data_IF_607913706265
#
_entry.id   IF_607913706265
#
_cell.length_a   1.000
_cell.length_b   1.000
_cell.length_c   1.000
_cell.angle_alpha   90.00
_cell.angle_beta   90.00
_cell.angle_gamma   90.00
#
_symmetry.space_group_name_H-M   'P 1'
#
loop_
_entity.id
_entity.type
_entity.pdbx_description
1 polymer ?
#
# COMPACT_ATOMS: atom_id res chain seq x y z
N UNK A 1 10.18 -16.16 45.06
CA UNK A 1 8.90 -15.19 44.33
C UNK A 1 9.79 -13.98 43.11
N UNK A 2 9.46 -14.20 42.11
CA UNK A 2 9.38 -15.80 41.64
C UNK A 2 10.25 -15.84 40.03
N UNK A 3 11.67 -16.58 39.90
CA UNK A 3 11.61 -17.08 38.84
C UNK A 3 10.64 -18.17 38.13
N UNK A 4 9.47 -18.18 38.29
CA UNK A 4 8.39 -19.23 37.83
C UNK A 4 7.42 -18.48 37.25
N UNK A 5 7.38 -16.70 37.63
CA UNK A 5 6.55 -15.73 37.06
C UNK A 5 6.76 -15.10 36.10
N UNK A 6 8.72 -15.51 35.71
CA UNK A 6 9.16 -15.19 34.09
C UNK A 6 9.42 -16.56 33.28
N UNK A 7 9.06 -17.73 33.58
CA UNK A 7 8.89 -18.49 33.28
C UNK A 7 7.37 -18.77 32.54
N UNK A 8 6.44 -17.63 33.46
CA UNK A 8 5.35 -18.65 33.18
C UNK A 8 4.47 -17.87 31.68
N UNK A 9 5.16 -16.42 31.86
CA UNK A 9 4.90 -15.65 30.81
C UNK A 9 5.73 -15.62 29.35
N UNK A 10 6.75 -15.98 29.47
CA UNK A 10 7.21 -16.71 27.68
C UNK A 10 6.94 -17.46 27.14
N UNK A 11 6.27 -18.63 27.97
CA UNK A 11 5.38 -19.38 27.18
C UNK A 11 3.94 -19.07 26.80
N UNK A 12 3.64 -18.04 26.91
CA UNK A 12 2.05 -17.53 26.61
C UNK A 12 2.35 -16.43 25.30
N UNK A 13 3.26 -15.58 24.89
CA UNK A 13 3.70 -15.12 23.95
C UNK A 13 3.84 -16.04 22.88
N UNK A 14 4.55 -17.30 23.46
CA UNK A 14 4.74 -18.59 22.29
C UNK A 14 3.28 -18.73 21.98
N UNK A 15 2.64 -19.30 22.81
CA UNK A 15 0.96 -19.37 22.53
C UNK A 15 0.31 -18.34 21.66
N UNK A 16 0.79 -16.91 21.57
CA UNK A 16 -0.18 -16.60 20.13
C UNK A 16 -0.09 -16.53 19.06
N UNK A 17 1.47 -16.62 18.65
CA UNK A 17 2.07 -16.51 17.67
C UNK A 17 1.73 -18.22 17.09
N UNK A 18 2.21 -19.04 18.16
CA UNK A 18 1.56 -20.29 17.86
C UNK A 18 0.17 -20.99 17.99
N UNK A 19 -0.40 -19.70 18.83
CA UNK A 19 -2.11 -20.19 18.38
C UNK A 19 -2.54 -19.44 16.62
N UNK A 20 -1.72 -18.56 16.35
CA UNK A 20 -1.77 -18.61 14.89
C UNK A 20 -1.53 -19.67 13.96
N UNK A 21 -0.30 -20.20 14.28
CA UNK A 21 0.13 -21.28 13.36
C UNK A 21 -0.66 -22.63 14.29
N UNK A 22 -0.98 -22.63 15.49
CA UNK A 22 -1.94 -24.13 15.88
C UNK A 22 -2.84 -23.74 14.93
N UNK A 23 -4.01 -22.51 15.10
CA UNK A 23 -5.02 -22.65 14.54
C UNK A 23 -5.10 -23.04 12.82
N UNK A 24 -3.76 -22.73 12.60
CA UNK A 24 -3.49 -23.36 11.37
C UNK A 24 -3.11 -25.25 11.16
N UNK A 25 -3.28 -25.72 12.18
CA UNK A 25 -2.62 -27.48 12.45
C UNK A 25 -3.95 -28.24 13.18
N UNK A 26 -4.88 -27.40 14.28
CA UNK A 26 -6.04 -28.01 14.75
C UNK A 26 -6.44 -28.09 13.44
N UNK A 27 -7.16 -29.36 12.87
CA UNK A 27 -8.29 -29.68 12.11
C UNK A 27 -8.69 -28.59 11.89
N UNK A 28 -8.83 -28.09 10.40
CA UNK A 28 -9.46 -26.79 9.73
C UNK A 28 -11.19 -26.44 9.83
N UNK A 29 -11.52 -27.39 10.32
CA UNK A 29 -13.10 -27.52 10.51
C UNK A 29 -13.57 -27.12 11.57
N UNK A 30 -12.99 -26.93 12.75
CA UNK A 30 -13.60 -26.30 14.43
C UNK A 30 -13.32 -24.78 14.73
N UNK A 31 -12.55 -24.54 13.53
CA UNK A 31 -12.31 -22.51 13.79
C UNK A 31 -13.46 -21.98 13.32
N UNK A 32 -14.67 -21.36 13.44
CA UNK A 32 -15.49 -20.37 12.55
C UNK A 32 -15.01 -19.40 12.47
N UNK A 33 -13.82 -18.73 12.13
CA UNK A 33 -13.32 -17.80 12.24
C UNK A 33 -12.05 -18.21 10.72
N UNK A 34 -11.92 -19.63 10.50
CA UNK A 34 -10.65 -19.86 9.74
C UNK A 34 -11.61 -20.75 8.40
N UNK A 35 -12.51 -20.56 8.96
CA UNK A 35 -13.99 -20.91 7.86
C UNK A 35 -14.11 -19.96 7.32
N UNK A 36 -14.51 -19.59 8.26
CA UNK A 36 -15.55 -18.03 6.85
C UNK A 36 -14.05 -17.26 6.24
N UNK A 37 -13.08 -17.12 6.97
CA UNK A 37 -11.69 -16.88 5.40
C UNK A 37 -11.33 -17.84 4.55
N UNK A 38 -12.03 -18.73 4.84
CA UNK A 38 -11.86 -20.09 3.66
C UNK A 38 -12.82 -19.65 2.34
N UNK A 39 -13.82 -19.39 3.22
CA UNK A 39 -15.42 -18.57 2.42
C UNK A 39 -14.93 -17.93 1.54
N UNK A 40 -14.42 -16.81 1.96
CA UNK A 40 -13.96 -15.99 1.69
C UNK A 40 -13.05 -16.09 0.88
N UNK A 41 -12.48 -16.47 0.88
CA UNK A 41 -10.58 -16.87 -0.18
C UNK A 41 -11.53 -17.70 -1.39
N UNK A 42 -12.56 -18.54 -1.15
CA UNK A 42 -13.26 -19.34 -2.25
C UNK A 42 -14.33 -19.09 -2.86
N UNK A 43 -15.09 -17.53 -2.68
CA UNK A 43 -16.10 -16.31 -3.55
C UNK A 43 -14.72 -15.85 -3.94
N UNK A 44 -14.38 -14.92 -3.38
CA UNK A 44 -13.25 -14.21 -4.19
C UNK A 44 -12.27 -14.72 -5.51
N UNK A 45 -11.97 -16.22 -5.13
CA UNK A 45 -11.41 -16.51 -6.35
C UNK A 45 -12.14 -16.95 -7.55
N UNK A 46 -13.77 -17.13 -7.49
CA UNK A 46 -14.45 -17.03 -8.42
C UNK A 46 -14.64 -15.88 -8.96
N UNK A 47 -14.46 -14.84 -8.66
CA UNK A 47 -15.05 -13.15 -8.89
C UNK A 47 -14.35 -12.93 -10.04
N UNK A 48 -12.88 -13.84 -10.68
CA UNK A 48 -12.26 -13.58 -11.56
C UNK A 48 -13.29 -14.23 -12.88
N UNK A 49 -14.23 -15.29 -12.70
CA UNK A 49 -14.45 -16.01 -13.43
C UNK A 49 -16.37 -15.10 -13.80
N UNK A 50 -16.61 -14.27 -13.33
CA UNK A 50 -17.93 -13.25 -13.69
C UNK A 50 -17.62 -12.04 -14.74
N UNK A 51 -17.89 -12.61 -15.63
CA UNK A 51 -17.70 -11.08 -16.85
C UNK A 51 -18.25 -10.05 -16.88
N UNK A 52 -19.44 -10.40 -16.61
CA UNK A 52 -20.61 -9.22 -16.73
C UNK A 52 -20.40 -8.50 -15.42
N UNK A 53 -19.85 -9.20 -14.16
CA UNK A 53 -19.57 -8.48 -13.14
C UNK A 53 -18.42 -7.31 -13.20
N UNK A 54 -17.22 -7.84 -13.62
CA UNK A 54 -15.99 -7.53 -14.16
C UNK A 54 -16.35 -6.33 -14.84
N UNK A 55 -17.21 -6.40 -15.77
CA UNK A 55 -17.50 -5.35 -17.10
C UNK A 55 -18.49 -4.25 -16.57
N UNK A 56 -18.99 -4.21 -15.24
CA UNK A 56 -20.14 -3.63 -14.38
C UNK A 56 -19.42 -3.25 -13.82
N UNK A 57 -18.31 -3.64 -13.03
CA UNK A 57 -17.11 -2.95 -12.32
C UNK A 57 -16.36 -1.93 -12.86
N UNK A 58 -15.65 -2.18 -13.63
CA UNK A 58 -15.01 -1.45 -15.21
C UNK A 58 -15.95 0.26 -15.35
N UNK A 59 -17.41 -0.45 -15.44
CA UNK A 59 -18.01 0.65 -16.32
C UNK A 59 -18.22 1.81 -15.01
N UNK A 60 -18.51 1.08 -14.00
CA UNK A 60 -18.40 2.42 -12.93
C UNK A 60 -17.45 2.70 -12.44
N UNK A 61 -16.00 2.58 -12.76
CA UNK A 61 -14.96 3.04 -12.71
C UNK A 61 -14.80 4.79 -13.29
N UNK A 62 -15.03 4.10 -14.91
CA UNK A 62 -15.32 5.25 -16.22
C UNK A 62 -15.54 6.21 -15.59
N UNK A 63 -17.60 5.69 -15.09
CA UNK A 63 -17.72 7.03 -14.55
C UNK A 63 -18.03 7.67 -13.50
N UNK A 64 -17.16 6.77 -12.40
CA UNK A 64 -16.87 7.58 -11.15
C UNK A 64 -15.26 8.49 -11.36
N UNK A 65 -14.40 8.15 -12.53
CA UNK A 65 -13.31 8.93 -12.89
C UNK A 65 -14.24 10.66 -13.60
N UNK A 66 -14.78 10.22 -14.79
CA UNK A 66 -15.90 10.70 -15.23
C UNK A 66 -16.43 12.21 -14.25
N UNK A 67 -17.09 11.84 -13.06
CA UNK A 67 -17.66 12.20 -12.16
C UNK A 67 -16.69 12.47 -10.85
N UNK A 68 -15.49 12.78 -11.18
CA UNK A 68 -14.39 13.24 -10.17
C UNK A 68 -14.31 12.75 -8.92
N UNK A 69 -15.61 11.48 -8.42
CA UNK A 69 -15.74 10.27 -7.63
C UNK A 69 -14.22 10.35 -6.18
N UNK A 70 -13.35 10.08 -7.05
CA UNK A 70 -12.36 10.05 -6.01
C UNK A 70 -11.51 11.19 -5.18
N UNK A 71 -11.64 12.52 -5.92
CA UNK A 71 -11.87 13.54 -4.93
C UNK A 71 -12.47 14.16 -3.77
N UNK A 72 -13.70 13.11 -3.54
CA UNK A 72 -14.83 13.66 -2.53
C UNK A 72 -14.52 12.92 -1.44
N UNK A 73 -12.95 12.42 -0.85
CA UNK A 73 -12.58 11.78 -0.01
C UNK A 73 -11.46 12.60 0.80
N UNK A 74 -11.41 12.27 2.11
CA UNK A 74 -10.31 12.90 3.10
C UNK A 74 -9.86 12.14 4.05
N UNK A 75 -9.06 11.89 4.14
CA UNK A 75 -8.44 11.29 5.57
C UNK A 75 -7.42 11.80 6.66
N UNK A 76 -8.29 11.55 8.02
CA UNK A 76 -7.84 12.93 9.30
C UNK A 76 -7.86 13.72 8.57
N UNK A 77 -8.76 14.91 7.97
CA UNK A 77 -8.61 15.98 7.56
C UNK A 77 -7.91 16.43 6.30
N UNK A 78 -7.27 15.58 5.97
CA UNK A 78 -6.53 15.88 4.56
C UNK A 78 -7.20 15.06 3.23
N UNK A 79 -6.79 15.63 2.52
CA UNK A 79 -8.10 15.35 0.87
C UNK A 79 -6.97 13.92 0.44
N UNK A 80 -7.32 13.12 0.10
CA UNK A 80 -7.24 11.86 -0.47
C UNK A 80 -7.71 11.59 -2.09
N UNK A 81 -7.02 11.86 -2.78
CA UNK A 81 -7.48 11.57 -4.31
C UNK A 81 -7.44 9.99 -4.51
N UNK A 82 -7.74 8.58 -3.80
CA UNK A 82 -7.85 7.18 -3.95
C UNK A 82 -9.51 6.93 -3.98
N UNK A 83 -9.85 5.53 -4.16
CA UNK A 83 -11.10 5.04 -3.95
C UNK A 83 -11.06 4.55 -2.23
N UNK A 84 -12.39 4.84 -2.01
CA UNK A 84 -12.31 3.69 -0.79
C UNK A 84 -12.22 2.29 -0.85
N UNK A 85 -12.45 1.51 -1.23
CA UNK A 85 -11.74 0.38 -1.42
C UNK A 85 -10.44 0.27 -2.16
N UNK A 86 -9.77 1.19 -2.45
CA UNK A 86 -8.20 0.69 -2.61
C UNK A 86 -7.61 1.21 -0.87
N UNK A 87 -8.27 2.44 -0.37
CA UNK A 87 -7.54 2.82 0.71
C UNK A 87 -8.08 1.47 1.41
N UNK A 88 -9.13 0.74 1.78
CA UNK A 88 -8.86 -0.13 2.46
C UNK A 88 -8.01 -1.73 2.13
N UNK A 89 -7.77 -1.60 0.67
CA UNK A 89 -6.35 -2.94 0.44
C UNK A 89 -5.20 -2.07 1.07
N UNK A 90 -4.77 -0.94 1.28
CA UNK A 90 -3.83 -0.66 1.70
C UNK A 90 -3.92 -0.45 3.12
N UNK A 91 -4.63 -0.25 4.00
CA UNK A 91 -4.99 -0.47 5.46
C UNK A 91 -4.67 -2.30 5.51
N UNK A 92 -5.35 -3.23 4.92
CA UNK A 92 -4.85 -4.59 4.94
C UNK A 92 -3.45 -4.73 4.65
N UNK A 93 -3.07 -3.91 3.46
CA UNK A 93 -1.85 -4.79 3.17
C UNK A 93 -0.56 -4.09 4.59
N UNK A 94 -0.80 -2.60 4.96
CA UNK A 94 0.10 -2.12 6.04
C UNK A 94 0.02 -3.02 7.03
N UNK A 95 -1.31 -4.05 7.37
CA UNK A 95 -1.41 -4.23 8.87
C UNK A 95 -0.98 -6.02 8.57
N UNK A 96 -1.24 -6.45 7.49
CA UNK A 96 -0.39 -7.59 7.33
C UNK A 96 1.61 -7.98 7.21
N UNK A 97 1.67 -6.88 6.31
CA UNK A 97 3.11 -6.71 6.21
C UNK A 97 3.93 -5.96 7.44
N UNK A 98 3.17 -5.23 8.47
CA UNK A 98 3.69 -4.18 9.25
C UNK A 98 4.85 -3.03 9.20
N UNK A 99 5.04 -3.01 7.85
CA UNK A 99 6.00 -2.27 7.63
C UNK A 99 6.69 -1.07 8.21
N UNK A 100 8.56 -0.95 8.66
CA UNK A 100 8.32 0.14 9.50
C UNK A 100 8.89 1.19 8.41
N UNK A 101 9.18 1.06 6.91
CA UNK A 101 8.96 2.39 5.71
C UNK A 101 7.96 2.02 5.07
N UNK A 102 7.62 3.14 4.57
CA UNK A 102 6.04 3.03 3.55
C UNK A 102 7.08 4.23 2.91
N UNK A 103 7.16 3.91 1.32
CA UNK A 103 7.61 4.99 0.61
C UNK A 103 6.64 5.49 -0.62
N UNK A 104 6.26 6.56 -0.29
CA UNK A 104 5.23 7.01 -1.46
C UNK A 104 5.68 8.19 -2.85
N UNK A 105 5.66 7.76 -4.01
CA UNK A 105 5.62 9.04 -4.82
C UNK A 105 4.48 9.60 -5.53
N UNK A 106 4.43 10.79 -5.29
CA UNK A 106 3.18 11.59 -5.72
C UNK A 106 1.97 11.75 -4.18
N UNK A 107 2.68 13.23 -3.62
CA UNK A 107 2.09 13.65 -2.37
C UNK A 107 0.26 14.09 -2.38
N UNK A 108 0.17 15.43 -3.33
CA UNK A 108 -0.51 16.13 -3.82
C UNK A 108 -1.08 16.77 -2.43
N UNK A 109 -2.24 16.45 -2.01
CA UNK A 109 -2.65 16.87 -0.81
C UNK A 109 -2.44 16.45 0.48
N UNK A 110 -1.75 15.43 0.25
CA UNK A 110 -0.95 14.45 1.68
C UNK A 110 -1.77 13.88 2.75
N UNK A 111 -3.06 13.37 1.58
CA UNK A 111 -4.55 12.40 2.79
C UNK A 111 -3.54 10.69 2.78
N UNK A 112 -3.05 10.59 1.82
CA UNK A 112 -2.20 8.84 1.80
C UNK A 112 -1.00 9.02 2.85
N UNK A 113 -0.30 10.23 3.07
CA UNK A 113 0.62 10.20 3.89
C UNK A 113 0.11 9.85 5.27
N UNK A 114 -0.74 10.95 5.26
CA UNK A 114 -1.87 10.77 6.77
C UNK A 114 -2.57 9.67 7.11
N UNK A 115 -3.36 8.44 5.75
CA UNK A 115 -3.43 7.11 5.84
C UNK A 115 -2.48 6.28 6.55
N UNK A 116 -1.30 5.93 5.76
CA UNK A 116 0.00 5.44 6.24
C UNK A 116 0.37 5.54 7.18
N UNK A 117 0.69 7.23 7.36
CA UNK A 117 1.17 7.03 8.58
C UNK A 117 0.23 7.01 10.36
N UNK A 118 -1.05 7.25 10.58
CA UNK A 118 -1.87 6.85 11.09
C UNK A 118 -2.05 5.08 11.44
N UNK A 119 -2.01 4.47 10.31
CA UNK A 119 -2.09 3.07 9.97
C UNK A 119 -0.26 2.28 10.42
N UNK A 120 0.53 3.08 10.53
CA UNK A 120 1.78 3.56 11.06
C UNK A 120 1.54 3.32 12.47
N UNK A 121 0.99 4.62 13.29
CA UNK A 121 0.85 4.79 14.59
C UNK A 121 -0.25 3.64 15.26
N UNK A 122 -1.22 3.20 14.60
CA UNK A 122 -2.07 2.28 15.07
C UNK A 122 -0.90 0.78 15.39
N UNK A 123 -0.25 0.24 14.61
CA UNK A 123 1.09 -0.54 14.47
C UNK A 123 1.54 -0.63 15.65
N UNK A 124 2.21 0.61 16.16
CA UNK A 124 3.26 1.32 17.33
C UNK A 124 1.84 0.77 18.50
N UNK A 125 1.04 1.25 18.57
CA UNK A 125 -0.21 1.23 19.58
C UNK A 125 -0.04 -0.14 19.78
N UNK A 126 -0.51 -1.22 18.51
CA UNK A 126 -0.96 -2.43 18.96
C UNK A 126 0.01 -2.98 19.59
N UNK A 127 1.74 -2.97 19.00
CA UNK A 127 2.78 -3.59 19.58
C UNK A 127 3.12 -3.03 21.38
N UNK A 128 2.68 -2.35 21.48
CA UNK A 128 3.24 -1.57 23.47
C UNK A 128 2.11 -2.34 23.66
N UNK A 129 0.86 -2.55 23.42
CA UNK A 129 -0.12 -2.91 23.80
C UNK A 129 0.35 -4.15 24.29
N UNK A 130 0.87 -5.55 23.28
CA UNK A 130 1.11 -6.94 23.00
C UNK A 130 2.47 -6.72 24.17
N UNK A 131 3.22 -6.07 24.09
CA UNK A 131 4.49 -5.79 24.63
C UNK A 131 4.25 -5.53 26.38
N UNK A 132 3.20 -4.52 26.52
CA UNK A 132 3.11 -3.79 28.00
C UNK A 132 4.23 -2.52 28.21
N UNK A 133 4.71 -2.22 26.57
CA UNK A 133 5.74 -1.14 26.64
C UNK A 133 4.61 -0.03 26.94
N UNK A 134 5.41 1.07 27.30
CA UNK A 134 4.96 2.75 27.34
C UNK A 134 5.32 3.05 25.93
N UNK A 135 4.32 3.69 25.40
CA UNK A 135 4.31 4.21 24.34
C UNK A 135 4.08 5.83 23.97
N UNK A 136 5.61 6.23 23.39
CA UNK A 136 4.93 8.03 23.28
C UNK A 136 4.52 8.09 21.72
N UNK A 137 3.24 8.76 21.69
CA UNK A 137 2.75 9.28 20.35
C UNK A 137 3.30 9.46 19.53
N UNK A 138 4.35 10.19 19.97
CA UNK A 138 5.47 11.10 19.20
C UNK A 138 6.36 10.55 18.49
N UNK A 139 6.98 9.50 19.45
CA UNK A 139 8.09 8.66 18.91
C UNK A 139 8.07 7.29 17.92
N UNK A 140 8.18 7.27 17.15
CA UNK A 140 8.16 5.91 16.02
C UNK A 140 9.10 5.60 15.73
N UNK A 141 9.75 4.31 15.69
CA UNK A 141 10.77 3.30 14.11
C UNK A 141 10.61 3.45 12.98
N UNK A 142 8.92 3.25 13.22
CA UNK A 142 8.09 3.71 11.47
C UNK A 142 8.70 5.37 10.89
N UNK A 143 8.47 5.13 9.53
CA UNK A 143 7.83 6.33 8.80
C UNK A 143 7.36 6.04 7.73
N UNK A 144 6.73 7.48 6.95
CA UNK A 144 5.96 7.36 5.53
C UNK A 144 7.35 8.43 5.02
N UNK A 145 7.75 7.75 3.80
CA UNK A 145 8.61 8.47 3.03
C UNK A 145 7.58 9.51 2.20
N UNK A 146 7.37 10.60 1.22
CA UNK A 146 6.59 10.89 0.12
C UNK A 146 7.87 11.74 -0.55
N UNK A 147 7.70 11.84 -1.71
CA UNK A 147 8.40 12.07 -3.07
C UNK A 147 7.23 12.96 -3.64
N UNK A 148 7.67 14.18 -3.68
CA UNK A 148 6.77 14.75 -5.30
C UNK A 148 7.57 16.11 -5.36
N UNK A 149 7.26 16.37 -6.99
CA UNK A 149 8.20 17.34 -7.73
C UNK A 149 8.16 19.01 -7.38
N UNK A 150 6.39 18.55 -6.75
CA UNK A 150 5.99 20.24 -6.01
C UNK A 150 5.10 19.75 -5.02
N UNK A 151 5.73 20.02 -3.76
CA UNK A 151 5.21 19.85 -2.30
C UNK A 151 4.42 21.50 -1.98
N UNK A 152 3.14 21.63 -2.84
CA UNK A 152 3.04 23.09 -2.71
C UNK A 152 2.84 23.84 -1.17
N UNK A 153 3.39 24.93 -1.41
CA UNK A 153 3.42 25.22 0.45
C UNK A 153 2.43 25.52 1.02
N UNK A 154 1.02 25.69 1.03
CA UNK A 154 -0.21 25.32 1.95
C UNK A 154 -0.46 23.64 2.41
N UNK A 155 0.11 23.18 1.64
CA UNK A 155 -0.28 21.85 1.37
C UNK A 155 1.48 21.01 2.47
N UNK A 156 2.22 21.52 2.15
CA UNK A 156 3.43 21.28 2.94
C UNK A 156 3.29 21.83 4.59
N UNK A 157 2.66 23.14 4.75
CA UNK A 157 2.15 23.44 5.88
C UNK A 157 1.41 23.05 6.90
N UNK A 158 0.30 22.40 5.96
CA UNK A 158 -0.61 21.79 6.23
C UNK A 158 -0.18 20.00 6.70
N UNK A 159 0.59 19.95 6.65
CA UNK A 159 1.26 18.18 6.56
C UNK A 159 2.06 18.39 7.81
N UNK A 160 3.08 19.18 7.64
CA UNK A 160 3.50 19.58 8.85
C UNK A 160 3.01 19.71 10.38
N UNK A 161 1.75 20.43 9.77
CA UNK A 161 1.08 21.05 11.54
C UNK A 161 0.67 19.76 12.21
N UNK A 162 0.09 18.70 11.07
CA UNK A 162 -0.61 17.75 11.13
C UNK A 162 -0.06 16.89 12.85
N UNK A 163 -0.76 16.35 13.39
CA UNK A 163 -0.25 14.93 14.49
C UNK A 163 0.41 13.91 14.13
N UNK A 164 -0.02 13.81 12.76
CA UNK A 164 0.95 12.54 12.38
C UNK A 164 2.08 12.79 11.32
N UNK A 165 2.67 14.07 11.92
CA UNK A 165 4.00 14.42 10.90
C UNK A 165 5.18 14.00 11.33
N UNK A 166 4.75 13.69 12.86
CA UNK A 166 5.90 12.84 13.80
C UNK A 166 6.82 11.64 12.66
N UNK A 167 5.82 10.98 11.89
CA UNK A 167 6.01 9.61 11.55
C UNK A 167 6.37 9.97 9.71
N UNK A 168 6.22 11.32 9.37
CA UNK A 168 6.38 12.04 7.71
C UNK A 168 7.72 12.58 7.36
N UNK A 169 8.52 12.06 6.84
CA UNK A 169 8.93 12.91 5.78
C UNK A 169 9.14 13.19 4.60
N UNK A 170 9.12 14.43 3.64
CA UNK A 170 9.33 14.57 2.40
C UNK A 170 10.43 15.10 1.55
N UNK A 171 10.73 14.68 0.67
CA UNK A 171 11.57 14.85 -0.15
C UNK A 171 10.73 15.50 -1.26
N UNK A 172 11.61 16.73 -1.50
CA UNK A 172 10.57 17.42 -2.99
C UNK A 172 11.94 17.82 -3.97
N UNK A 173 11.61 17.33 -5.23
CA UNK A 173 12.14 16.78 -6.31
C UNK A 173 11.12 15.68 -7.47
N UNK A 174 12.16 15.70 -8.34
CA UNK A 174 11.42 14.38 -9.65
C UNK A 174 11.98 12.97 -8.69
N UNK A 175 10.63 12.02 -8.52
CA UNK A 175 10.77 10.79 -8.38
C UNK A 175 12.01 9.81 -9.25
N UNK A 176 12.22 10.36 -9.92
CA UNK A 176 13.09 9.76 -11.31
C UNK A 176 14.48 10.33 -11.18
N UNK A 177 14.66 11.66 -10.99
CA UNK A 177 15.69 12.20 -10.68
C UNK A 177 16.97 11.67 -9.87
N UNK A 178 18.06 11.44 -9.97
CA UNK A 178 19.30 10.78 -9.73
C UNK A 178 19.70 11.09 -8.12
N UNK A 179 19.54 12.28 -7.78
CA UNK A 179 20.00 12.81 -6.47
C UNK A 179 18.85 12.26 -5.52
N UNK A 180 17.65 12.30 -6.26
CA UNK A 180 15.88 11.98 -5.06
C UNK A 180 16.34 10.61 -5.12
N UNK A 181 16.49 9.81 -5.52
CA UNK A 181 16.84 8.21 -5.90
C UNK A 181 17.74 7.84 -4.85
N UNK A 182 18.85 8.69 -4.60
CA UNK A 182 20.07 8.31 -3.91
C UNK A 182 19.61 8.72 -2.52
N UNK A 183 18.78 9.57 -2.74
CA UNK A 183 18.46 10.25 -0.94
C UNK A 183 17.32 9.05 -0.17
N UNK A 184 16.63 8.82 -1.25
CA UNK A 184 15.36 7.60 -0.65
C UNK A 184 15.80 6.34 -0.83
N UNK A 185 17.54 6.04 -0.85
CA UNK A 185 18.13 4.45 -0.82
C UNK A 185 18.69 4.82 0.31
N UNK A 186 19.32 5.67 0.70
CA UNK A 186 20.41 6.11 1.99
C UNK A 186 19.42 5.92 2.93
N UNK A 187 17.97 7.17 2.82
CA UNK A 187 16.76 6.43 3.99
C UNK A 187 16.30 5.07 4.37
N UNK A 188 16.16 4.46 3.05
CA UNK A 188 15.81 3.11 2.99
C UNK A 188 16.56 1.90 3.85
N UNK A 189 17.90 2.08 4.01
CA UNK A 189 18.95 1.67 4.11
C UNK A 189 18.41 1.53 6.55
N UNK A 190 17.59 1.98 6.74
CA UNK A 190 17.84 2.32 7.92
C UNK A 190 16.27 1.28 8.20
N UNK A 191 15.84 0.95 7.60
CA UNK A 191 14.41 0.06 7.43
C UNK A 191 14.98 -1.12 6.77
N UNK A 192 13.77 -2.25 7.72
CA UNK A 192 13.52 -4.13 7.48
C UNK A 192 12.29 -4.21 6.22
N UNK A 193 11.06 -3.78 6.95
CA UNK A 193 10.16 -4.03 5.41
C UNK A 193 9.69 -2.80 5.23
N UNK A 194 10.03 -2.94 4.16
CA UNK A 194 9.32 -1.81 3.57
C UNK A 194 8.50 -2.31 2.24
N UNK A 195 7.24 -0.89 2.24
CA UNK A 195 6.29 -1.00 1.59
C UNK A 195 6.60 0.27 0.77
N UNK A 196 6.71 -0.26 -0.88
CA UNK A 196 6.77 1.12 -1.73
C UNK A 196 5.08 0.89 -2.63
N UNK A 197 5.46 2.68 -3.07
CA UNK A 197 3.37 3.32 -3.40
C UNK A 197 4.02 4.07 -4.87
N UNK A 198 3.46 3.75 -5.46
CA UNK A 198 4.07 4.35 -7.20
C UNK A 198 2.81 5.14 -7.40
N UNK A 199 3.10 6.27 -7.58
CA UNK A 199 1.20 7.53 -7.72
C UNK A 199 1.66 8.48 -8.49
N UNK A 200 3.05 8.98 -8.71
CA UNK A 200 3.43 10.70 -9.69
C UNK A 200 2.75 10.45 -10.85
N UNK A 201 3.37 10.27 -11.88
CA UNK A 201 3.46 10.59 -13.43
C UNK A 201 2.96 9.29 -13.78
N UNK A 202 1.76 9.44 -14.57
CA UNK A 202 1.15 8.24 -14.91
C UNK A 202 1.50 7.51 -16.98
N UNK A 203 2.89 8.15 -17.27
CA UNK A 203 3.30 7.53 -18.65
C UNK A 203 4.18 6.66 -18.47
N UNK A 204 4.35 5.37 -19.33
CA UNK A 204 5.20 4.41 -19.46
C UNK A 204 6.36 4.73 -18.68
N UNK A 205 7.38 5.47 -19.57
CA UNK A 205 8.87 5.72 -19.13
C UNK A 205 8.60 6.43 -17.71
N UNK A 206 8.34 6.79 -17.13
CA UNK A 206 8.12 7.99 -16.17
C UNK A 206 7.67 6.31 -14.69
N UNK A 207 7.15 5.71 -14.98
CA UNK A 207 6.45 4.62 -14.04
C UNK A 207 7.39 3.50 -13.95
N UNK A 208 8.02 3.23 -15.18
CA UNK A 208 9.35 2.24 -15.17
C UNK A 208 10.40 2.41 -15.03
N UNK A 209 11.03 4.34 -15.15
CA UNK A 209 11.59 4.35 -14.05
C UNK A 209 11.46 4.47 -12.89
N UNK A 210 10.84 4.64 -11.96
CA UNK A 210 10.45 4.71 -10.72
C UNK A 210 10.05 2.91 -10.28
N UNK A 211 10.05 2.00 -11.27
CA UNK A 211 10.21 1.00 -10.84
C UNK A 211 11.50 0.30 -10.65
N UNK A 212 12.05 0.97 -11.75
CA UNK A 212 13.54 0.14 -11.76
C UNK A 212 14.11 1.04 -10.25
N UNK A 213 13.90 1.88 -10.06
CA UNK A 213 14.53 2.54 -9.12
C UNK A 213 13.71 2.45 -7.26
N UNK A 214 13.01 2.08 -7.10
CA UNK A 214 12.17 1.50 -5.92
C UNK A 214 11.74 0.28 -5.68
N UNK A 215 10.92 -0.65 -6.74
CA UNK A 215 10.75 -2.21 -6.77
C UNK A 215 11.58 -2.95 -5.76
N UNK A 216 13.17 -2.56 -6.16
CA UNK A 216 14.20 -3.03 -5.56
C UNK A 216 14.39 -2.76 -4.07
N UNK A 217 13.64 -1.62 -3.90
CA UNK A 217 13.60 -1.51 -2.14
C UNK A 217 12.39 -1.88 -1.52
N UNK A 218 11.54 -2.69 -1.92
CA UNK A 218 10.19 -3.70 -1.48
C UNK A 218 11.11 -4.76 -0.57
N UNK A 219 10.90 -5.14 1.04
CA UNK A 219 11.62 -6.46 1.16
C UNK A 219 10.49 -7.69 0.89
N UNK A 220 11.44 -8.39 0.46
CA UNK A 220 10.83 -10.06 0.58
C UNK A 220 9.36 -9.83 1.52
N UNK A 221 8.58 -10.74 0.90
CA UNK A 221 6.86 -10.68 1.27
C UNK A 221 6.29 -9.53 1.78
N UNK A 222 6.82 -8.02 1.36
CA UNK A 222 5.92 -6.85 1.04
C UNK A 222 5.36 -6.44 -0.08
N UNK A 223 5.31 -5.40 -0.63
CA UNK A 223 4.65 -5.10 -1.79
C UNK A 223 5.22 -3.79 -2.51
N UNK A 224 5.16 -3.64 -3.69
CA UNK A 224 5.46 -2.19 -4.99
C UNK A 224 3.77 -1.84 -5.20
N UNK A 225 3.21 -1.18 -4.49
CA UNK A 225 2.26 -1.11 -5.50
C UNK A 225 1.94 0.14 -6.60
N UNK A 226 1.83 -0.45 -7.61
CA UNK A 226 1.55 0.73 -8.96
C UNK A 226 0.22 1.37 -9.13
N UNK A 227 -0.52 2.30 -8.86
CA UNK A 227 -1.27 2.95 -8.78
C UNK A 227 -1.61 3.37 -9.94
N UNK A 228 -3.16 3.70 -10.82
CA UNK A 228 -3.86 4.37 -11.68
C UNK A 228 -3.51 3.30 -12.98
N UNK A 229 -3.01 2.26 -13.31
CA UNK A 229 -2.69 0.87 -13.67
C UNK A 229 -4.33 0.59 -14.74
N UNK A 230 -5.47 1.37 -14.10
CA UNK A 230 -6.59 1.06 -14.71
C UNK A 230 -7.17 2.10 -15.98
N UNK A 231 -5.62 3.02 -16.40
CA UNK A 231 -5.79 4.07 -17.27
C UNK A 231 -5.52 3.08 -18.43
N UNK A 232 -4.87 1.88 -18.41
CA UNK A 232 -4.93 1.02 -19.77
C UNK A 232 -6.64 0.42 -20.55
N UNK A 233 -7.23 0.07 -19.28
CA UNK A 233 -9.05 -0.13 -19.45
C UNK A 233 -9.59 0.79 -19.83
N UNK A 234 -9.33 2.11 -19.96
CA UNK A 234 -10.04 3.67 -20.09
C UNK A 234 -10.19 4.00 -21.61
N UNK A 235 -11.18 4.40 -21.97
CA UNK A 235 -11.63 5.54 -23.36
C UNK A 235 -10.18 6.16 -23.16
N UNK A 236 -10.14 6.49 -25.05
CA UNK A 236 -8.66 6.82 -24.72
C UNK A 236 -8.77 8.52 -25.03
N UNK A 237 -10.07 8.68 -24.77
CA UNK A 237 -10.19 10.51 -24.59
C UNK A 237 -10.63 10.65 -23.14
N UNK A 238 -10.31 9.67 -22.19
CA UNK A 238 -10.20 10.08 -20.71
C UNK A 238 -9.75 11.25 -20.20
N UNK A 239 -8.86 11.21 -20.91
CA UNK A 239 -7.63 12.29 -20.33
C UNK A 239 -7.10 13.19 -21.29
N UNK A 240 -7.63 14.06 -22.20
CA UNK A 240 -7.33 14.42 -23.56
C UNK A 240 -6.16 15.36 -22.78
N UNK A 241 -6.26 16.26 -21.75
CA UNK A 241 -5.24 17.22 -21.50
C UNK A 241 -4.19 16.46 -21.17
N UNK A 242 -3.54 15.06 -20.40
CA UNK A 242 -2.83 14.33 -20.37
C UNK A 242 -1.51 13.71 -21.23
N UNK A 243 -0.49 13.51 -21.18
CA UNK A 243 0.37 12.76 -21.98
C UNK A 243 0.10 11.29 -21.91
N UNK A 244 -0.58 10.57 -21.32
CA UNK A 244 -0.91 9.32 -20.60
C UNK A 244 -2.17 8.98 -20.97
N UNK A 245 -2.56 7.47 -21.41
CA UNK A 245 -3.59 6.96 -21.83
C UNK A 245 -3.50 5.17 -22.39
N UNK A 246 -3.90 4.55 -23.18
CA UNK A 246 -4.17 3.10 -23.26
C UNK A 246 -2.83 3.13 -24.31
N UNK A 247 -1.94 2.26 -23.81
CA UNK A 247 -0.51 2.19 -24.37
C UNK A 247 0.51 2.89 -23.97
N UNK A 248 0.61 3.80 -23.05
CA UNK A 248 1.27 4.86 -22.68
C UNK A 248 0.61 5.01 -21.16
N UNK A 249 1.37 3.88 -19.82
CA UNK A 249 0.33 4.13 -18.96
C UNK A 249 1.16 3.28 -17.64
N UNK A 250 0.66 3.18 -16.33
CA UNK A 250 1.61 2.55 -15.40
C UNK A 250 1.37 1.17 -15.70
N UNK A 251 -0.02 0.38 -16.56
CA UNK A 251 0.31 -1.09 -16.45
C UNK A 251 0.81 -1.32 -18.00
N UNK A 252 1.46 -0.45 -17.83
CA UNK A 252 2.10 -1.12 -19.74
C UNK A 252 3.71 -1.06 -19.20
N UNK A 253 3.57 0.09 -17.93
CA UNK A 253 5.63 -0.38 -17.34
C UNK A 253 5.42 -1.00 -16.01
N UNK A 254 4.19 -1.62 -15.69
CA UNK A 254 4.00 -2.98 -14.91
C UNK A 254 4.74 -4.07 -15.73
N UNK A 255 4.00 -4.69 -16.92
CA UNK A 255 3.92 -5.63 -17.97
C UNK A 255 5.26 -5.45 -18.31
N UNK A 256 6.20 -4.69 -18.64
CA UNK A 256 7.48 -4.56 -19.22
C UNK A 256 8.43 -4.95 -17.91
N UNK A 257 8.22 -4.27 -16.58
CA UNK A 257 8.78 -4.49 -15.88
C UNK A 257 8.95 -6.19 -15.16
N UNK A 258 8.02 -6.47 -15.23
CA UNK A 258 7.89 -7.88 -15.22
C UNK A 258 8.23 -9.02 -15.47
N UNK A 259 8.72 -8.59 -17.50
CA UNK A 259 9.11 -9.32 -18.15
C UNK A 259 10.52 -9.29 -18.04
N UNK A 260 11.36 -8.81 -16.81
CA UNK A 260 12.51 -8.88 -16.85
C UNK A 260 13.08 -9.12 -15.05
N UNK A 261 11.93 -8.86 -14.25
CA UNK A 261 11.87 -9.16 -12.57
C UNK A 261 11.39 -10.44 -12.49
N UNK A 262 11.70 -11.88 -12.19
CA UNK A 262 10.97 -13.14 -11.63
C UNK A 262 10.68 -12.65 -10.16
N UNK A 263 11.27 -12.22 -9.24
CA UNK A 263 11.50 -11.61 -7.83
C UNK A 263 9.74 -11.08 -7.66
N UNK A 264 9.15 -10.22 -8.38
CA UNK A 264 7.95 -9.75 -8.73
C UNK A 264 7.15 -10.77 -9.11
N UNK A 265 5.73 -10.93 -8.51
CA UNK A 265 4.22 -11.62 -9.16
C UNK A 265 3.14 -10.48 -8.83
N UNK A 266 1.86 -10.39 -10.10
CA UNK A 266 0.99 -9.51 -9.58
C UNK A 266 -0.43 -10.69 -8.89
N UNK A 267 -0.09 -9.97 -7.43
CA UNK A 267 -1.33 -10.46 -6.85
C UNK A 267 -2.79 -10.15 -7.25
N UNK A 268 -3.17 -11.44 -7.88
CA UNK A 268 -4.52 -11.19 -8.85
C UNK A 268 -5.64 -11.23 -7.97
N UNK A 269 -5.23 -11.85 -6.44
CA UNK A 269 -6.20 -11.95 -5.46
C UNK A 269 -6.79 -10.31 -4.84
N UNK A 270 -5.71 -9.46 -5.10
CA UNK A 270 -5.59 -8.13 -4.24
C UNK A 270 -7.45 -7.75 -5.44
N UNK A 271 -6.87 -7.69 -6.81
CA UNK A 271 -7.57 -7.32 -7.86
C UNK A 271 -9.20 -7.91 -7.56
N UNK A 272 -9.37 -9.39 -7.82
CA UNK A 272 -10.20 -9.78 -7.64
C UNK A 272 -11.58 -9.75 -6.54
N UNK A 273 -10.65 -9.38 -5.28
CA UNK A 273 -11.68 -8.78 -3.98
C UNK A 273 -11.89 -7.61 -4.46
N UNK A 274 -11.12 -6.56 -4.73
CA UNK A 274 -11.63 -4.89 -4.97
C UNK A 274 -12.86 -4.95 -5.64
N UNK A 275 -12.47 -5.45 -7.10
CA UNK A 275 -13.40 -5.32 -8.03
C UNK A 275 -13.08 -4.02 -9.02
N UNK A 276 -13.38 -2.74 -8.09
CA UNK A 276 -13.54 -1.88 -8.29
C UNK A 276 -12.11 -0.87 -7.72
N UNK A 277 -11.05 -1.34 -8.06
CA UNK A 277 -10.01 -0.64 -8.13
C UNK A 277 -9.22 0.53 -9.53
N UNK A 278 -8.43 1.26 -9.04
CA UNK A 278 -7.23 2.14 -9.71
C UNK A 278 -6.61 1.24 -9.99
N UNK A 279 -5.89 0.27 -9.78
CA UNK A 279 -4.79 -0.50 -9.18
C UNK A 279 -4.59 -1.62 -10.26
N UNK A 280 -5.77 -2.57 -11.01
CA UNK A 280 -5.90 -3.68 -11.74
C UNK A 280 -4.28 -3.95 -12.27
N UNK A 281 -3.63 -5.27 -12.03
CA UNK A 281 -2.43 -5.88 -11.93
C UNK A 281 -1.44 -4.97 -10.97
N UNK A 282 -1.62 -3.94 -10.69
CA UNK A 282 -0.71 -2.71 -9.73
C UNK A 282 -0.10 -3.54 -8.41
N UNK A 283 -0.85 -3.94 -8.22
CA UNK A 283 -0.30 -4.75 -6.49
C UNK A 283 0.82 -5.91 -6.63
N UNK A 284 2.15 -5.42 -6.94
CA UNK A 284 3.32 -6.12 -7.30
C UNK A 284 3.73 -6.76 -5.82
N UNK A 285 3.85 -8.26 -5.54
CA UNK A 285 4.07 -8.61 -4.20
C UNK A 285 5.94 -9.55 -4.27
N UNK A 286 6.59 -8.80 -4.26
CA UNK A 286 8.14 -9.36 -3.78
C UNK A 286 8.30 -10.85 -3.15
N UNK A 287 8.72 -12.04 -3.80
CA UNK A 287 8.84 -13.22 -3.82
C UNK A 287 10.08 -13.85 -3.25
N UNK A 288 10.94 -12.70 -3.71
CA UNK A 288 12.23 -13.34 -3.59
C UNK A 288 13.02 -12.29 -3.57
#
# INVERSE_FOLDING_TARGET
MDREVKNSFVYRVKEISAMILEINMKSSDDNPFAQFLRESHDSISSYSSETEWNRQSNEWLVRAFDKRYMYNFQWMGRPIIQTPVDMAAIQELIWQIKPDLIIETGIAHGGSLMLSASMLALLDMCEAIETGAVLDPKQSKRKVLGIDIDIRAHNREAIEAHPMASRIEMIQGSSIAPEVIEQVQQIAEGYERVLVCLDSNHTHDHVLAELEAYAPLTSVGSYCVVFDTIVEDMPADMFPDRPWGPGNNPKTAVWKYLGMHSEFEIDKNIHNKLLITVAPDGYLKRVS
#
